data_IF_520742545902
#
_entry.id   IF_520742545902
#
_cell.length_a   1.000
_cell.length_b   1.000
_cell.length_c   1.000
_cell.angle_alpha   90.00
_cell.angle_beta   90.00
_cell.angle_gamma   90.00
#
_symmetry.space_group_name_H-M   'P 1'
#
loop_
_entity.id
_entity.type
_entity.pdbx_description
1 polymer ?
#
# COMPACT_ATOMS: atom_id res chain seq x y z
N UNK A 1 16.14 6.23 0.26
CA UNK A 1 17.03 5.44 -0.76
C UNK A 1 18.39 6.21 -0.05
N UNK A 2 18.72 7.14 -0.43
CA UNK A 2 19.99 8.27 -0.49
C UNK A 2 20.31 8.00 0.38
N UNK A 3 19.63 8.18 1.92
CA UNK A 3 20.11 7.85 3.39
C UNK A 3 20.19 6.61 3.54
N UNK A 4 19.61 5.90 3.46
CA UNK A 4 20.06 4.29 3.51
C UNK A 4 21.78 3.88 3.24
N UNK A 5 21.72 4.63 1.77
CA UNK A 5 22.95 4.55 1.18
C UNK A 5 24.57 5.11 1.99
N UNK A 6 23.80 5.72 2.41
CA UNK A 6 25.26 7.07 3.45
C UNK A 6 24.93 5.98 4.45
N UNK A 7 24.25 5.14 5.21
CA UNK A 7 24.38 4.42 6.28
C UNK A 7 24.84 3.34 5.93
N UNK A 8 25.57 3.22 4.88
CA UNK A 8 26.24 2.09 4.41
C UNK A 8 25.25 0.17 3.97
N UNK A 9 24.06 1.03 3.41
CA UNK A 9 23.23 -0.50 2.59
C UNK A 9 23.60 -0.12 1.10
N UNK A 10 23.40 -1.00 0.27
CA UNK A 10 24.17 -1.30 -1.00
C UNK A 10 22.78 -1.14 -1.31
N UNK A 11 22.22 -0.25 -2.36
CA UNK A 11 21.70 0.07 -3.51
C UNK A 11 21.76 -0.39 -4.83
N UNK A 12 21.20 -2.04 -4.79
CA UNK A 12 21.14 -2.16 -6.48
C UNK A 12 19.47 -1.56 -7.33
N UNK A 13 19.76 -1.37 -8.32
CA UNK A 13 18.83 -1.33 -9.76
C UNK A 13 18.78 -2.15 -10.53
N UNK A 14 18.04 -3.12 -9.29
CA UNK A 14 17.63 -4.34 -10.21
C UNK A 14 16.08 -5.20 -10.29
N UNK A 15 15.78 -6.04 -11.17
CA UNK A 15 14.81 -6.19 -10.57
C UNK A 15 15.17 -7.75 -10.51
N UNK A 16 14.34 -8.40 -9.30
CA UNK A 16 14.30 -9.59 -8.97
C UNK A 16 13.49 -10.81 -9.79
N UNK A 17 14.50 -11.75 -10.41
CA UNK A 17 13.65 -12.59 -11.58
C UNK A 17 13.25 -14.26 -10.56
N UNK A 18 14.15 -14.36 -9.80
CA UNK A 18 13.58 -15.63 -8.98
C UNK A 18 14.08 -15.44 -8.02
N UNK A 19 13.53 -16.58 -6.47
CA UNK A 19 13.95 -16.39 -5.50
C UNK A 19 14.20 -18.17 -5.28
N UNK A 20 15.37 -18.91 -4.96
CA UNK A 20 15.35 -20.26 -4.72
C UNK A 20 15.56 -19.97 -2.95
N UNK A 21 14.14 -20.57 -2.40
CA UNK A 21 14.49 -20.86 -0.43
C UNK A 21 14.78 -21.91 -0.36
N UNK A 22 15.61 -23.05 -1.18
CA UNK A 22 16.37 -24.45 -0.37
C UNK A 22 14.83 -25.43 0.10
N UNK A 23 14.98 -26.44 0.35
CA UNK A 23 14.27 -27.52 0.72
C UNK A 23 13.29 -26.87 2.21
N UNK A 24 13.49 -26.46 2.80
CA UNK A 24 13.20 -25.93 4.27
C UNK A 24 12.61 -24.56 4.56
N UNK A 25 13.42 -23.63 3.57
CA UNK A 25 12.69 -22.13 3.70
C UNK A 25 13.71 -21.88 5.03
N UNK A 26 14.91 -22.17 5.31
CA UNK A 26 15.65 -21.88 6.35
C UNK A 26 16.88 -21.01 5.66
N UNK A 27 17.10 -20.70 4.45
CA UNK A 27 18.15 -20.23 4.07
C UNK A 27 19.57 -20.92 4.15
N UNK A 28 20.24 -20.68 3.28
CA UNK A 28 20.72 -19.13 3.10
C UNK A 28 19.80 -19.17 1.57
N UNK A 29 19.62 -17.96 1.26
CA UNK A 29 18.47 -17.78 -0.10
C UNK A 29 18.82 -17.25 -1.44
N UNK A 30 19.21 -18.07 -2.35
CA UNK A 30 19.45 -17.72 -3.08
C UNK A 30 18.23 -16.43 -4.39
N UNK A 31 19.23 -15.72 -4.55
CA UNK A 31 18.38 -14.44 -5.70
C UNK A 31 19.17 -14.37 -6.75
N UNK A 32 17.95 -15.02 -8.02
CA UNK A 32 18.32 -14.05 -9.46
C UNK A 32 18.06 -12.58 -9.71
N UNK A 33 18.20 -11.97 -10.04
CA UNK A 33 18.13 -10.09 -10.50
C UNK A 33 18.92 -10.20 -11.93
N UNK A 34 17.86 -9.10 -13.19
CA UNK A 34 18.69 -8.66 -13.43
C UNK A 34 19.09 -6.71 -13.16
N UNK A 35 20.41 -6.93 -13.35
CA UNK A 35 20.96 -5.93 -12.91
C UNK A 35 21.12 -5.02 -14.15
N UNK A 36 20.28 -3.15 -13.86
CA UNK A 36 20.33 -2.02 -14.83
C UNK A 36 21.05 -1.09 -14.05
N UNK A 37 22.06 -1.32 -13.66
CA UNK A 37 22.82 -0.09 -13.05
C UNK A 37 23.49 0.61 -13.68
N UNK A 38 24.15 -0.57 -15.08
CA UNK A 38 24.49 0.11 -16.05
C UNK A 38 23.88 1.51 -17.17
N UNK A 39 22.60 1.33 -16.84
CA UNK A 39 21.98 1.67 -18.04
C UNK A 39 21.19 1.04 -19.35
N UNK A 40 21.99 -0.77 -19.29
CA UNK A 40 21.16 -1.42 -19.87
C UNK A 40 19.68 -1.70 -20.06
N UNK A 41 19.19 -1.87 -20.88
CA UNK A 41 17.78 -1.50 -21.24
C UNK A 41 17.00 -3.41 -21.00
N UNK A 42 18.23 -4.37 -20.94
CA UNK A 42 18.23 -5.72 -20.62
C UNK A 42 18.67 -6.49 -19.42
N UNK A 43 19.36 -5.46 -18.91
CA UNK A 43 19.89 -5.74 -17.27
C UNK A 43 20.55 -6.92 -17.80
N UNK A 44 21.53 -6.85 -16.70
CA UNK A 44 22.66 -7.89 -16.75
C UNK A 44 22.51 -9.21 -15.83
N UNK A 45 22.23 -10.17 -15.87
CA UNK A 45 21.49 -11.27 -14.77
C UNK A 45 22.80 -11.32 -14.05
N UNK A 46 22.41 -11.32 -12.87
CA UNK A 46 23.35 -11.81 -11.48
C UNK A 46 22.24 -12.86 -10.56
N UNK A 47 23.27 -13.15 -9.37
CA UNK A 47 23.23 -13.78 -8.08
C UNK A 47 23.52 -13.17 -7.34
N UNK A 48 22.47 -13.49 -6.23
CA UNK A 48 22.84 -12.66 -4.81
C UNK A 48 22.66 -13.51 -3.83
N UNK A 49 23.17 -14.12 -2.87
CA UNK A 49 23.48 -14.79 -2.08
C UNK A 49 22.94 -14.26 -0.56
N UNK A 50 21.84 -14.58 0.17
CA UNK A 50 21.43 -13.77 1.52
C UNK A 50 20.95 -14.77 2.54
N UNK A 51 20.89 -14.37 3.72
CA UNK A 51 21.36 -15.35 5.00
C UNK A 51 19.40 -15.18 5.63
N UNK A 52 19.10 -13.65 5.38
CA UNK A 52 17.83 -13.15 5.65
C UNK A 52 16.76 -12.37 4.49
N UNK A 53 16.05 -12.50 4.31
CA UNK A 53 15.10 -11.62 2.64
C UNK A 53 13.89 -11.18 3.48
N UNK A 54 13.83 -10.15 3.43
CA UNK A 54 12.73 -9.24 3.99
C UNK A 54 12.04 -8.70 2.57
N UNK A 55 10.78 -8.94 2.39
CA UNK A 55 9.81 -8.86 1.31
C UNK A 55 9.12 -7.32 1.08
N UNK A 56 9.60 -6.58 0.89
CA UNK A 56 9.12 -5.45 1.05
C UNK A 56 8.44 -4.54 -0.70
N UNK A 57 8.18 -5.12 -1.49
CA UNK A 57 7.74 -5.54 -2.62
C UNK A 57 6.60 -5.32 -3.00
N UNK A 58 5.52 -4.37 -2.46
CA UNK A 58 4.43 -4.54 -2.48
C UNK A 58 3.35 -5.94 -2.79
N UNK A 59 2.16 -5.13 -3.32
CA UNK A 59 0.69 -6.30 -3.17
C UNK A 59 1.36 -7.90 -3.54
N UNK A 60 1.89 -7.05 -5.27
CA UNK A 60 2.29 -8.11 -5.82
C UNK A 60 3.63 -9.03 -5.44
N UNK A 61 4.10 -9.32 -4.89
CA UNK A 61 4.91 -9.66 -3.64
C UNK A 61 5.43 -10.89 -4.38
N UNK A 62 6.68 -10.82 -4.97
CA UNK A 62 7.82 -12.11 -5.24
C UNK A 62 8.24 -13.09 -3.81
N UNK A 63 8.26 -12.17 -3.32
CA UNK A 63 8.84 -12.71 -1.41
C UNK A 63 7.93 -13.88 -1.00
N UNK A 64 6.38 -13.04 -1.00
CA UNK A 64 5.36 -14.13 -0.33
C UNK A 64 5.13 -14.96 -1.56
N UNK A 65 4.84 -15.04 -3.00
CA UNK A 65 5.12 -16.02 -3.61
C UNK A 65 6.11 -16.94 -3.09
N UNK A 66 7.18 -16.70 -3.17
CA UNK A 66 8.42 -17.87 -2.58
C UNK A 66 8.40 -18.44 -1.31
N UNK A 67 7.71 -17.72 -0.48
CA UNK A 67 7.45 -18.45 0.96
C UNK A 67 6.05 -18.76 1.19
N UNK A 68 5.25 -19.11 0.37
CA UNK A 68 3.84 -19.63 0.08
C UNK A 68 2.99 -18.67 1.49
N UNK A 69 2.88 -17.58 1.03
CA UNK A 69 2.73 -16.66 2.02
C UNK A 69 1.13 -16.65 2.15
N UNK A 70 0.41 -17.39 1.50
CA UNK A 70 -0.80 -17.32 1.07
C UNK A 70 -1.67 -16.05 0.54
N UNK A 71 -2.80 -16.37 -0.30
CA UNK A 71 -3.69 -15.34 -0.27
C UNK A 71 -3.94 -14.65 0.30
N UNK A 72 -5.13 -13.12 -0.33
CA UNK A 72 -5.34 -12.37 0.54
C UNK A 72 -6.53 -11.52 -0.91
N UNK A 73 -7.43 -10.84 -0.41
CA UNK A 73 -8.17 -10.56 -1.21
C UNK A 73 -7.74 -8.83 -1.36
N UNK A 74 -8.24 -8.67 -2.95
CA UNK A 74 -7.57 -7.05 -3.37
C UNK A 74 -8.48 -6.52 -3.69
N UNK A 75 -8.62 -5.37 -3.62
CA UNK A 75 -9.43 -4.28 -4.27
C UNK A 75 -8.52 -3.24 -5.45
N UNK A 76 -8.98 -2.98 -6.62
CA UNK A 76 -7.79 -2.46 -7.52
C UNK A 76 -8.65 -0.87 -7.89
N UNK A 77 -7.34 -0.45 -7.07
CA UNK A 77 -7.38 1.45 -7.19
C UNK A 77 -7.11 1.46 -8.95
N UNK A 78 -7.54 2.42 -9.78
CA UNK A 78 -7.80 3.04 -11.22
C UNK A 78 -7.97 4.69 -10.68
N UNK A 79 -6.91 4.97 -11.44
CA UNK A 79 -6.81 6.74 -11.25
C UNK A 79 -5.93 6.97 -12.72
N UNK A 80 -6.61 8.08 -12.90
CA UNK A 80 -5.73 9.24 -13.54
C UNK A 80 -5.09 10.37 -13.42
N UNK A 81 -3.68 10.36 -13.45
CA UNK A 81 -2.96 11.39 -13.48
C UNK A 81 -3.70 12.83 -14.21
N UNK A 82 -4.06 13.94 -13.82
CA UNK A 82 -4.32 15.03 -14.80
C UNK A 82 -3.95 16.12 -14.24
N UNK A 83 -3.07 16.56 -15.39
CA UNK A 83 -2.28 17.91 -15.40
C UNK A 83 -3.39 19.35 -15.50
N UNK A 84 -3.67 20.09 -14.65
CA UNK A 84 -4.44 21.14 -14.48
C UNK A 84 -3.57 22.35 -14.95
N UNK A 85 -5.05 23.59 -15.59
CA UNK A 85 -4.08 24.83 -15.43
C UNK A 85 -3.93 25.24 -13.91
N UNK A 86 -2.92 26.42 -13.71
CA UNK A 86 -2.41 27.08 -13.13
C UNK A 86 -3.65 27.18 -11.85
N UNK A 87 -5.03 27.84 -12.78
CA UNK A 87 -5.91 28.88 -11.90
C UNK A 87 -7.00 27.84 -11.10
N UNK A 88 -6.95 26.31 -11.71
CA UNK A 88 -7.30 25.22 -11.48
C UNK A 88 -6.61 24.57 -10.27
N UNK A 89 -5.34 24.61 -10.44
CA UNK A 89 -4.62 23.62 -9.38
C UNK A 89 -4.38 24.60 -8.03
N UNK A 90 -4.74 25.76 -8.01
CA UNK A 90 -5.09 26.84 -7.00
C UNK A 90 -6.08 26.45 -6.18
N UNK A 91 -7.27 26.20 -6.42
CA UNK A 91 -8.51 25.31 -5.81
C UNK A 91 -7.78 24.24 -4.61
N UNK A 92 -6.97 23.08 -5.66
CA UNK A 92 -6.75 22.53 -4.78
C UNK A 92 -5.10 22.18 -4.37
N UNK A 93 -4.91 23.48 -3.65
CA UNK A 93 -3.91 23.79 -3.28
C UNK A 93 -3.72 23.08 -1.87
N UNK A 94 -4.35 23.22 -0.82
CA UNK A 94 -4.77 22.96 0.41
C UNK A 94 -6.19 21.90 0.27
N UNK A 95 -6.38 20.93 -0.65
CA UNK A 95 -7.61 20.45 -1.03
C UNK A 95 -7.94 18.70 -1.24
N UNK A 96 -8.25 18.52 -0.06
CA UNK A 96 -8.35 16.79 -1.32
C UNK A 96 -9.70 16.64 -0.90
N UNK A 97 -10.37 15.97 -1.97
CA UNK A 97 -11.82 15.68 -2.33
C UNK A 97 -12.05 13.97 -2.50
N UNK A 98 -12.72 13.79 -1.02
CA UNK A 98 -13.79 12.47 -1.69
C UNK A 98 -15.11 12.00 -1.89
N UNK A 99 -14.90 10.97 -3.13
CA UNK A 99 -16.31 11.13 -3.57
C UNK A 99 -17.26 9.62 -2.79
N UNK A 100 -18.12 9.11 -2.39
CA UNK A 100 -18.89 8.49 -1.80
C UNK A 100 -20.30 8.15 -2.40
N UNK A 101 -20.68 7.19 -2.82
CA UNK A 101 -21.75 6.82 -4.17
C UNK A 101 -21.49 5.41 -4.79
N UNK A 102 -22.61 4.95 -5.01
CA UNK A 102 -22.46 4.30 -6.69
C UNK A 102 -22.28 4.23 -8.05
N UNK A 103 -22.20 5.89 -7.78
CA UNK A 103 -21.73 5.89 -9.28
C UNK A 103 -20.13 6.09 -9.22
N UNK A 104 -19.55 6.00 -7.82
CA UNK A 104 -18.20 6.51 -7.97
C UNK A 104 -17.33 5.29 -7.39
N UNK A 105 -18.08 4.60 -6.33
CA UNK A 105 -18.02 3.07 -5.58
C UNK A 105 -18.80 2.57 -5.39
N UNK A 106 -18.94 1.18 -5.35
CA UNK A 106 -20.16 0.67 -4.31
C UNK A 106 -19.53 0.10 -3.07
N UNK A 107 -18.10 0.05 -3.11
CA UNK A 107 -17.79 -0.73 -1.66
C UNK A 107 -16.51 0.05 -1.44
N UNK A 108 -15.88 1.02 -1.90
CA UNK A 108 -14.67 2.04 -1.91
C UNK A 108 -15.33 3.46 -1.98
N UNK A 109 -14.35 4.37 -2.42
CA UNK A 109 -14.60 5.97 -3.00
C UNK A 109 -13.86 5.94 -3.62
N UNK A 110 -14.14 7.26 -5.06
CA UNK A 110 -13.66 8.02 -5.71
C UNK A 110 -12.58 9.27 -4.81
N UNK A 111 -12.25 9.56 -5.76
CA UNK A 111 -10.83 10.65 -5.33
C UNK A 111 -10.48 11.89 -6.27
N UNK A 112 -10.14 12.69 -5.77
CA UNK A 112 -9.56 14.12 -6.29
C UNK A 112 -8.57 14.37 -5.58
N UNK A 113 -7.24 13.79 -5.43
CA UNK A 113 -6.18 14.00 -4.62
C UNK A 113 -5.25 15.05 -5.65
N UNK A 114 -4.61 16.59 -4.92
CA UNK A 114 -3.50 16.97 -5.46
C UNK A 114 -2.16 16.32 -4.91
N UNK A 115 -1.48 16.64 -6.11
CA UNK A 115 -0.20 15.94 -6.60
C UNK A 115 1.06 17.46 -7.16
N UNK A 116 1.52 18.34 -6.31
CA UNK A 116 2.08 19.48 -6.65
C UNK A 116 1.87 20.25 -8.26
N UNK A 117 1.94 19.78 -8.95
CA UNK A 117 1.29 19.83 -10.66
C UNK A 117 0.39 19.45 -11.29
N UNK A 118 -0.08 18.47 -10.90
CA UNK A 118 -1.64 18.15 -11.12
C UNK A 118 -2.07 17.14 -9.84
N UNK A 119 -3.62 16.45 -10.40
CA UNK A 119 -4.02 16.04 -10.07
C UNK A 119 -4.41 14.48 -9.96
N UNK A 120 -4.39 13.46 -9.04
CA UNK A 120 -4.47 11.94 -8.90
C UNK A 120 -6.04 11.80 -9.09
N UNK A 121 -6.81 11.84 -9.63
CA UNK A 121 -8.45 11.46 -9.90
C UNK A 121 -8.59 10.03 -9.82
N UNK A 122 -9.57 9.29 -9.37
CA UNK A 122 -9.18 7.66 -8.90
C UNK A 122 -10.64 7.39 -8.53
N UNK A 123 -10.74 5.88 -8.66
CA UNK A 123 -11.43 5.03 -7.79
C UNK A 123 -10.88 3.85 -7.13
N UNK A 124 -11.35 2.85 -6.21
CA UNK A 124 -11.35 1.96 -5.78
C UNK A 124 -12.27 0.79 -5.48
N UNK A 125 -12.18 -0.29 -6.34
CA UNK A 125 -13.61 -1.42 -5.85
C UNK A 125 -12.56 -3.18 -6.00
N UNK A 126 -13.35 -3.72 -5.18
CA UNK A 126 -13.23 -5.11 -4.90
C UNK A 126 -13.76 -5.99 -6.07
N UNK A 127 -14.67 -4.99 -6.93
CA UNK A 127 -15.16 -5.84 -8.21
C UNK A 127 -14.18 -5.60 -9.26
N UNK A 128 -13.88 -6.73 -9.78
CA UNK A 128 -12.98 -7.68 -10.64
C UNK A 128 -13.21 -7.08 -12.65
N UNK A 129 -14.05 -6.27 -12.54
CA UNK A 129 -14.87 -5.72 -14.21
C UNK A 129 -14.26 -4.68 -14.27
N UNK A 130 -13.53 -4.81 -15.58
CA UNK A 130 -12.82 -3.96 -16.19
C UNK A 130 -14.01 -2.89 -16.93
N UNK A 131 -14.98 -3.12 -17.20
CA UNK A 131 -15.69 -1.65 -17.70
C UNK A 131 -16.98 -1.22 -16.28
N UNK A 132 -16.78 -1.98 -15.65
CA UNK A 132 -17.56 -1.56 -14.32
C UNK A 132 -16.34 -0.24 -13.55
N UNK A 133 -15.17 -0.84 -13.83
CA UNK A 133 -14.57 0.24 -12.79
C UNK A 133 -13.89 1.38 -13.92
N UNK A 134 -14.21 1.43 -15.44
CA UNK A 134 -14.23 2.53 -16.21
C UNK A 134 -15.48 2.93 -16.13
N UNK A 135 -16.55 2.75 -15.62
CA UNK A 135 -17.88 3.37 -15.22
C UNK A 135 -17.85 4.46 -13.98
N UNK A 136 -17.19 3.61 -13.24
CA UNK A 136 -16.85 4.40 -11.65
C UNK A 136 -15.95 5.64 -11.60
N UNK A 137 -14.92 5.33 -12.66
CA UNK A 137 -13.72 6.52 -12.91
C UNK A 137 -14.40 7.52 -13.77
N UNK A 138 -15.28 7.38 -14.66
CA UNK A 138 -16.53 8.59 -15.51
C UNK A 138 -17.07 9.05 -14.24
N UNK A 139 -17.65 8.41 -13.17
CA UNK A 139 -18.51 8.76 -12.45
C UNK A 139 -17.82 9.87 -11.75
N UNK A 140 -16.16 9.81 -11.17
CA UNK A 140 -15.64 10.44 -10.26
C UNK A 140 -15.19 12.01 -11.29
N UNK A 141 -14.94 11.48 -12.68
CA UNK A 141 -14.59 12.95 -13.53
C UNK A 141 -16.26 13.84 -13.73
N UNK A 142 -17.08 13.18 -13.72
CA UNK A 142 -18.53 13.68 -13.64
C UNK A 142 -18.84 14.57 -12.32
N UNK A 143 -18.50 14.01 -11.27
CA UNK A 143 -18.76 14.98 -9.80
C UNK A 143 -17.72 16.47 -9.88
N UNK A 144 -16.51 15.34 -9.98
CA UNK A 144 -15.50 17.13 -10.69
C UNK A 144 -15.43 17.71 -11.54
N UNK A 145 -16.13 17.77 -12.49
CA UNK A 145 -16.49 17.75 -14.04
C UNK A 145 -15.82 19.40 -13.96
N UNK A 146 -16.20 20.54 -13.13
CA UNK A 146 -16.08 21.92 -12.69
C UNK A 146 -15.11 22.22 -12.88
N UNK A 147 -14.04 21.46 -12.20
CA UNK A 147 -12.65 21.69 -11.84
C UNK A 147 -11.77 20.76 -12.57
N UNK A 148 -12.24 20.08 -13.56
CA UNK A 148 -11.11 19.26 -14.10
C UNK A 148 -11.44 19.86 -15.96
N UNK A 149 -11.98 21.16 -16.31
CA UNK A 149 -12.01 21.89 -17.71
C UNK A 149 -10.76 21.83 -17.64
N UNK A 150 -10.22 22.07 -19.26
CA UNK A 150 -8.81 21.69 -19.88
C UNK A 150 -7.88 21.14 -19.31
N UNK A 151 -8.11 20.19 -18.43
CA UNK A 151 -6.97 19.45 -17.52
C UNK A 151 -6.60 17.91 -18.96
N UNK A 152 -5.65 17.76 -18.90
CA UNK A 152 -4.90 17.09 -19.76
C UNK A 152 -3.98 15.72 -19.05
N UNK A 153 -4.94 14.79 -19.48
CA UNK A 153 -4.36 13.11 -18.45
C UNK A 153 -2.77 12.89 -19.44
N UNK A 154 -2.03 12.66 -18.32
CA UNK A 154 -0.33 12.70 -18.44
C UNK A 154 -0.19 11.42 -18.56
N UNK A 155 -1.02 10.84 -17.38
CA UNK A 155 -0.87 8.96 -17.24
C UNK A 155 -1.71 8.39 -16.00
N UNK A 156 -2.26 7.08 -16.87
CA UNK A 156 -3.22 6.09 -15.96
C UNK A 156 -2.31 5.00 -15.51
N UNK A 157 -3.10 4.94 -14.72
CA UNK A 157 -2.59 3.46 -13.31
C UNK A 157 -3.71 2.89 -12.85
N UNK A 158 -2.81 1.56 -12.47
CA UNK A 158 -4.42 0.91 -11.91
C UNK A 158 -3.33 0.10 -10.99
N UNK A 159 -3.65 -0.08 -9.90
CA UNK A 159 -2.75 -0.90 -8.72
C UNK A 159 -3.63 -1.75 -7.59
N UNK A 160 -3.19 -2.81 -7.22
CA UNK A 160 -3.88 -3.57 -6.28
C UNK A 160 -3.53 -3.27 -5.13
N UNK A 161 -4.66 -3.21 -4.26
CA UNK A 161 -4.83 -2.55 -2.70
C UNK A 161 -5.31 -4.04 -1.94
N UNK A 162 -4.15 -4.46 -1.32
CA UNK A 162 -4.73 -5.40 -0.28
C UNK A 162 -5.78 -5.40 0.61
N UNK A 163 -6.36 -5.97 0.93
CA UNK A 163 -7.71 -5.56 2.22
C UNK A 163 -7.22 -6.18 3.43
N UNK A 164 -6.45 -7.30 3.65
CA UNK A 164 -6.06 -7.57 5.57
C UNK A 164 -4.97 -8.48 4.85
N UNK A 165 -4.39 -8.64 6.01
CA UNK A 165 -3.59 -9.27 6.18
C UNK A 165 -2.52 -10.20 5.87
N UNK A 166 -1.61 -11.00 5.01
CA UNK A 166 -1.42 -12.02 4.48
C UNK A 166 -1.42 -13.37 6.01
N UNK A 167 -2.00 -13.97 6.04
CA UNK A 167 -2.05 -15.61 6.48
C UNK A 167 -0.46 -16.08 7.08
N UNK A 168 0.22 -16.27 6.60
CA UNK A 168 1.84 -16.27 6.66
C UNK A 168 2.63 -14.64 5.95
N UNK A 169 3.26 -13.74 7.23
CA UNK A 169 3.89 -12.81 7.05
C UNK A 169 5.81 -13.04 7.37
N UNK A 170 5.66 -14.39 8.48
CA UNK A 170 7.44 -14.91 8.46
C UNK A 170 7.36 -16.22 8.00
N UNK A 171 7.81 -16.54 7.15
CA UNK A 171 8.54 -18.12 7.05
C UNK A 171 9.86 -18.45 7.09
N UNK A 172 10.47 -19.71 7.96
CA UNK A 172 11.93 -19.77 7.82
C UNK A 172 12.45 -18.31 8.29
N UNK A 173 13.67 -17.60 7.86
CA UNK A 173 14.47 -16.25 7.61
C UNK A 173 14.16 -15.31 6.83
N UNK A 174 12.39 -15.29 6.03
CA UNK A 174 11.92 -14.73 5.51
C UNK A 174 10.92 -13.71 6.22
N UNK A 175 10.86 -12.70 5.92
CA UNK A 175 9.50 -11.33 6.67
C UNK A 175 9.09 -10.82 5.22
N UNK A 176 7.58 -10.12 5.32
CA UNK A 176 6.67 -9.61 4.61
C UNK A 176 6.52 -8.63 5.59
N UNK A 177 6.87 -6.95 4.83
CA UNK A 177 6.89 -5.80 5.41
C UNK A 177 5.41 -4.73 3.92
N UNK A 178 4.85 -4.22 4.82
CA UNK A 178 3.86 -2.99 3.99
C UNK A 178 2.93 -3.83 3.30
N UNK A 179 2.27 -3.29 1.90
CA UNK A 179 1.61 -4.36 1.34
C UNK A 179 2.01 -5.66 0.67
N UNK A 180 3.45 -5.54 0.51
CA UNK A 180 3.79 -7.38 0.57
C UNK A 180 3.05 -8.02 1.75
N UNK A 181 2.85 -7.95 3.01
CA UNK A 181 1.93 -8.52 3.97
C UNK A 181 0.98 -8.28 3.80
N UNK A 182 0.52 -7.31 3.26
CA UNK A 182 -1.01 -6.71 3.44
C UNK A 182 -1.61 -5.99 4.77
N UNK A 183 -0.53 -4.94 4.67
CA UNK A 183 -0.92 -4.14 5.33
C UNK A 183 -1.26 -2.27 5.05
N UNK A 184 -2.22 -2.79 4.41
CA UNK A 184 -3.27 -1.40 4.44
C UNK A 184 -4.41 -1.77 5.10
N UNK A 185 -4.82 -0.37 5.24
CA UNK A 185 -6.54 -0.46 5.56
C UNK A 185 -7.78 -0.40 4.75
N UNK A 186 -8.52 -1.82 5.03
CA UNK A 186 -9.16 -1.94 4.13
C UNK A 186 -10.95 -0.97 4.21
N UNK A 187 -11.01 0.43 5.01
CA UNK A 187 -11.88 1.12 4.83
C UNK A 187 -11.25 2.22 3.65
N UNK A 188 -10.19 2.74 4.50
CA UNK A 188 -9.24 4.20 3.19
C UNK A 188 -8.28 3.70 2.18
N UNK A 189 -7.91 2.81 2.12
CA UNK A 189 -6.64 2.08 1.42
C UNK A 189 -5.34 2.73 1.78
N UNK A 190 -5.33 3.30 3.57
CA UNK A 190 -4.10 3.65 3.87
C UNK A 190 -2.84 3.02 4.31
N UNK A 191 -2.17 2.76 3.26
CA UNK A 191 -0.64 1.76 3.41
C UNK A 191 0.34 2.24 3.89
N UNK A 192 0.98 3.67 3.35
CA UNK A 192 2.25 4.25 3.48
C UNK A 192 2.56 4.49 4.96
N UNK A 193 1.69 5.02 5.99
CA UNK A 193 2.22 4.52 7.33
C UNK A 193 2.71 3.50 7.43
N UNK A 194 1.15 2.56 7.76
CA UNK A 194 1.52 0.83 8.03
C UNK A 194 3.16 0.18 7.61
N UNK A 195 3.31 0.50 6.26
CA UNK A 195 4.34 -0.05 5.17
C UNK A 195 5.94 0.64 6.26
N UNK A 196 5.31 2.05 6.27
CA UNK A 196 6.89 2.48 7.36
C UNK A 196 7.13 1.76 8.63
N UNK A 197 6.03 1.84 9.44
CA UNK A 197 5.68 0.95 10.46
C UNK A 197 6.48 -0.09 10.58
N UNK A 198 5.58 -0.88 9.81
CA UNK A 198 6.06 -2.04 9.55
C UNK A 198 7.78 -2.73 8.95
N UNK A 199 7.98 -1.66 8.38
CA UNK A 199 9.80 -1.65 7.63
C UNK A 199 10.27 -1.61 8.95
N UNK A 200 10.08 -0.27 9.86
CA UNK A 200 10.92 -0.27 10.79
C UNK A 200 10.77 -1.39 12.22
N UNK A 201 9.75 -1.66 12.86
CA UNK A 201 9.56 -2.58 13.47
C UNK A 201 10.29 -4.39 13.24
N UNK A 202 10.22 -4.39 11.70
CA UNK A 202 10.69 -5.34 11.23
C UNK A 202 12.45 -5.41 11.57
N UNK A 203 12.91 -4.19 11.26
CA UNK A 203 14.24 -4.27 11.31
C UNK A 203 14.68 -4.02 12.74
N UNK A 204 13.94 -3.10 13.73
CA UNK A 204 14.24 -3.17 15.39
C UNK A 204 14.60 -4.27 15.40
N UNK A 205 13.56 -5.82 15.40
CA UNK A 205 13.63 -6.88 15.57
C UNK A 205 14.71 -7.75 14.90
N UNK A 206 15.36 -7.69 14.01
CA UNK A 206 16.38 -8.37 13.55
C UNK A 206 17.49 -7.55 13.74
N UNK A 207 17.51 -6.06 13.94
CA UNK A 207 19.09 -5.62 14.89
C UNK A 207 19.24 -6.33 16.39
N UNK A 208 18.10 -6.58 17.15
CA UNK A 208 17.87 -6.86 18.41
C UNK A 208 18.14 -8.32 18.52
N UNK A 209 17.42 -9.32 17.51
CA UNK A 209 18.26 -10.99 17.38
C UNK A 209 19.28 -11.31 17.25
N UNK A 210 19.93 -10.27 16.49
CA UNK A 210 20.84 -10.87 15.76
C UNK A 210 22.06 -10.30 16.69
N UNK A 211 22.17 -9.34 17.40
CA UNK A 211 23.19 -9.35 18.85
C UNK A 211 24.27 -8.49 17.70
N UNK A 212 23.55 -7.63 17.12
CA UNK A 212 24.84 -6.69 16.34
C UNK A 212 25.39 -7.85 15.36
N UNK A 213 24.54 -8.66 14.65
CA UNK A 213 25.32 -8.83 13.75
C UNK A 213 26.07 -10.00 13.68
N UNK A 214 26.00 -10.86 15.37
CA UNK A 214 26.79 -12.30 15.80
C UNK A 214 25.81 -13.50 14.94
N UNK A 215 24.71 -13.17 15.41
CA UNK A 215 23.79 -14.35 14.69
C UNK A 215 22.81 -13.97 13.94
N UNK A 216 22.86 -14.86 12.94
CA UNK A 216 21.44 -14.57 12.40
C UNK A 216 20.11 -14.83 12.63
N UNK A 217 19.38 -14.28 12.64
CA UNK A 217 18.10 -14.51 13.65
C UNK A 217 17.09 -15.55 12.83
N UNK A 218 16.53 -16.47 13.67
CA UNK A 218 15.50 -17.57 13.37
C UNK A 218 14.13 -16.99 13.30
N UNK A 219 13.67 -18.02 12.29
CA UNK A 219 11.86 -17.90 12.72
C UNK A 219 11.19 -17.39 13.78
N UNK A 220 11.57 -18.27 14.61
CA UNK A 220 11.02 -17.58 16.07
C UNK A 220 11.42 -16.23 16.51
N UNK A 221 12.05 -15.63 16.41
CA UNK A 221 12.73 -14.41 16.60
C UNK A 221 11.68 -13.27 15.54
N UNK A 222 11.90 -13.64 14.33
CA UNK A 222 11.22 -13.06 13.26
C UNK A 222 9.49 -13.22 13.45
N UNK A 223 9.29 -14.02 14.09
CA UNK A 223 7.48 -14.21 14.44
C UNK A 223 7.39 -12.98 15.75
N UNK A 224 8.67 -12.71 16.41
CA UNK A 224 8.09 -11.91 17.40
C UNK A 224 7.71 -10.11 16.56
N UNK A 225 8.33 -9.42 15.91
CA UNK A 225 7.59 -8.62 14.96
C UNK A 225 6.64 -9.10 14.70
N UNK A 226 5.78 -10.08 13.97
CA UNK A 226 4.11 -9.71 14.10
C UNK A 226 3.44 -10.12 15.14
N UNK A 227 3.62 -10.79 16.81
CA UNK A 227 3.35 -10.68 17.81
C UNK A 227 3.57 -8.94 18.31
N UNK A 228 4.42 -8.48 18.29
CA UNK A 228 4.44 -6.53 18.42
C UNK A 228 3.53 -5.92 17.45
N UNK A 229 3.25 -6.41 16.10
CA UNK A 229 2.89 -5.68 15.08
C UNK A 229 0.82 -6.23 15.45
N UNK A 230 0.54 -7.11 16.03
CA UNK A 230 -0.42 -7.65 15.69
C UNK A 230 -1.48 -7.19 17.33
N UNK A 231 -0.12 -7.36 18.69
CA UNK A 231 -1.15 -6.21 19.57
C UNK A 231 -0.89 -5.07 19.42
N UNK A 232 -0.21 -4.15 18.86
CA UNK A 232 -0.35 -3.23 18.59
C UNK A 232 -1.77 -2.37 17.09
N UNK A 233 -2.07 -3.12 16.58
CA UNK A 233 -2.96 -2.84 15.28
C UNK A 233 -3.86 -3.68 14.95
N UNK A 234 -3.87 -4.94 15.14
CA UNK A 234 -4.84 -5.95 15.26
C UNK A 234 -6.20 -5.69 14.99
N UNK A 235 -6.18 -4.93 16.38
CA UNK A 235 -7.83 -4.46 16.88
C UNK A 235 -7.82 -3.47 15.62
N UNK A 236 -7.11 -2.39 15.22
CA UNK A 236 -7.40 -1.52 14.14
C UNK A 236 -7.89 -1.63 13.45
N UNK A 237 -6.84 -2.96 12.73
CA UNK A 237 -7.62 -3.30 11.35
C UNK A 237 -8.97 -4.20 11.75
N UNK A 238 -9.41 -4.76 12.74
CA UNK A 238 -10.84 -5.22 12.88
C UNK A 238 -11.70 -4.20 13.13
N UNK A 239 -11.45 -3.07 13.86
CA UNK A 239 -12.35 -2.07 13.26
C UNK A 239 -13.05 -1.26 11.89
N UNK A 240 -11.63 -1.01 11.95
CA UNK A 240 -11.78 -0.47 10.42
C UNK A 240 -12.81 -1.71 9.43
N UNK A 241 -12.25 -2.65 9.52
CA UNK A 241 -12.96 -3.56 8.67
C UNK A 241 -14.17 -3.41 8.66
N UNK A 242 -15.10 -3.41 10.26
CA UNK A 242 -16.43 -3.42 10.54
C UNK A 242 -16.58 -2.39 10.07
N UNK A 243 -16.28 -1.45 10.26
CA UNK A 243 -16.57 0.29 9.79
C UNK A 243 -17.35 0.17 8.44
N UNK A 244 -15.93 -0.27 7.74
CA UNK A 244 -16.14 -0.55 5.75
C UNK A 244 -17.85 -1.06 5.44
N UNK A 245 -17.69 -2.49 6.53
CA UNK A 245 -19.20 -3.45 6.28
C UNK A 245 -20.28 -2.53 6.35
N UNK A 246 -20.20 -1.88 8.00
CA UNK A 246 -21.24 -0.99 8.02
C UNK A 246 -21.58 0.24 7.15
N UNK A 247 -20.16 1.37 6.61
CA UNK A 247 -20.57 2.56 6.05
C UNK A 247 -21.21 2.24 4.71
N UNK A 248 -20.22 0.69 3.86
CA UNK A 248 -20.67 0.64 2.28
C UNK A 248 -21.70 -0.25 1.83
N UNK A 249 -23.08 -0.30 2.90
CA UNK A 249 -24.06 -1.56 3.52
C UNK A 249 -24.90 -1.47 2.43
N UNK A 250 -25.58 0.17 2.27
CA UNK A 250 -26.52 1.17 1.61
C UNK A 250 -26.10 2.39 1.84
N UNK A 251 -27.03 3.44 0.83
CA UNK A 251 -27.05 4.65 0.92
C UNK A 251 -27.64 5.26 2.33
N UNK A 252 -28.14 4.56 2.82
CA UNK A 252 -28.77 5.36 3.83
C UNK A 252 -27.66 5.61 5.18
N UNK A 253 -27.02 4.44 5.16
CA UNK A 253 -25.27 4.18 5.81
C UNK A 253 -24.12 4.92 5.85
N UNK A 254 -23.88 5.22 4.14
CA UNK A 254 -23.41 5.82 3.92
C UNK A 254 -23.61 7.60 4.08
N UNK A 255 -24.93 7.95 3.69
CA UNK A 255 -25.30 9.43 4.35
C UNK A 255 -25.55 9.78 5.50
N UNK A 256 -25.52 8.63 6.77
CA UNK A 256 -25.33 8.78 8.10
C UNK A 256 -23.80 8.89 8.65
N UNK A 257 -22.70 8.46 8.10
CA UNK A 257 -21.65 8.65 8.21
C UNK A 257 -21.34 9.98 7.70
N UNK A 258 -21.53 10.24 6.86
CA UNK A 258 -21.43 11.82 6.32
C UNK A 258 -21.27 12.59 7.07
N UNK A 259 -22.77 12.21 7.78
CA UNK A 259 -23.78 13.61 9.09
C UNK A 259 -22.95 13.58 9.93
N UNK A 260 -22.37 12.02 10.59
CA UNK A 260 -21.52 11.92 11.30
C UNK A 260 -20.22 12.51 11.31
N UNK A 261 -19.58 12.92 10.38
CA UNK A 261 -17.95 13.61 9.73
C UNK A 261 -18.61 14.82 9.84
N UNK A 262 -19.22 15.61 9.14
CA UNK A 262 -19.86 16.92 9.32
C UNK A 262 -19.61 17.25 11.13
N UNK A 263 -21.04 16.57 11.76
CA UNK A 263 -21.12 17.01 13.08
C UNK A 263 -19.48 17.15 13.77
N UNK A 264 -18.58 16.17 13.54
CA UNK A 264 -17.21 16.15 14.23
C UNK A 264 -16.45 17.20 14.02
N UNK A 265 -16.30 17.87 12.29
CA UNK A 265 -15.79 18.78 11.84
C UNK A 265 -16.15 20.37 12.33
N UNK A 266 -17.78 20.35 12.25
CA UNK A 266 -17.81 21.68 12.55
C UNK A 266 -18.34 22.16 14.28
N UNK A 267 -18.14 20.86 15.15
CA UNK A 267 -17.77 21.13 16.54
C UNK A 267 -17.09 22.01 16.85
N UNK A 268 -17.03 23.31 17.68
CA UNK A 268 -15.75 24.31 17.96
C UNK A 268 -14.57 23.32 18.88
N UNK A 269 -14.90 21.98 19.50
CA UNK A 269 -13.64 21.28 20.63
C UNK A 269 -13.17 20.56 19.64
N UNK A 270 -13.44 20.04 18.14
CA UNK A 270 -13.01 19.09 17.69
C UNK A 270 -11.38 19.93 17.07
N UNK A 271 -11.00 20.55 17.19
CA UNK A 271 -10.04 21.72 16.76
C UNK A 271 -9.00 21.33 17.91
N UNK A 272 -8.81 20.87 19.04
CA UNK A 272 -8.05 21.11 20.22
C UNK A 272 -7.42 20.24 20.26
N UNK A 273 -7.39 19.19 19.60
CA UNK A 273 -6.89 17.90 19.87
C UNK A 273 -6.24 17.10 19.17
N UNK A 274 -5.94 18.06 17.84
CA UNK A 274 -4.63 17.24 16.96
C UNK A 274 -2.97 17.32 17.28
#
# INVERSE_FOLDING_TARGET
RNRASVLGATLINGLVTSIDTGDNNQGPYKLSYSDFTNGDKKGELKELTVDLLIGADGANSRVAKAMDAGDYKVAIAFQERIKLPKEEMSYYEDLAEMYVGTDVSPDFYGWVFPKYDHVAVGTGTMQKNQSLIKGLQEGVRNRAKKRLVNGEVIKVEAHPIPEHPRPRRVVGRMALVGDAAGYVTKSSGEGIYFAAKSGRMCAEEIVEASKNGQVIPSEKDLKNYLKKWDKKYGTTYKVLEILQNIFYRNDSAREAFFEMCDCLINTPDAVATG
#
